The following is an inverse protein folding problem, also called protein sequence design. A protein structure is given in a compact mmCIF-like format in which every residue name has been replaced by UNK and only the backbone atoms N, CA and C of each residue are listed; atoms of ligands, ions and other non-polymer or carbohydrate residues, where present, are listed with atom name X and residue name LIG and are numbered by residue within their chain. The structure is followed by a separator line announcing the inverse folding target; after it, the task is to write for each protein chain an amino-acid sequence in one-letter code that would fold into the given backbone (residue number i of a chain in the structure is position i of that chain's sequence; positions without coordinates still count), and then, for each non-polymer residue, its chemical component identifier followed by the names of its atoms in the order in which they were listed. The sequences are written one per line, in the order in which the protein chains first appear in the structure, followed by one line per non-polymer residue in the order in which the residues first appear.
data_IF_482776309698
#
_entry.id   IF_482776309698
#
_cell.length_a   1.000
_cell.length_b   1.000
_cell.length_c   1.000
_cell.angle_alpha   90.00
_cell.angle_beta   90.00
_cell.angle_gamma   90.00
#
_symmetry.space_group_name_H-M   'P 1'
#
loop_
_entity.id
_entity.type
_entity.pdbx_description
1 polymer ?
#
# COMPACT_ATOMS: atom_id res chain seq x y z
N UNK A 1 67.99 4.65 28.57
CA UNK A 1 66.87 5.01 28.06
C UNK A 1 66.34 5.83 27.49
N UNK A 2 66.79 5.85 26.29
CA UNK A 2 66.17 6.70 25.01
C UNK A 2 64.94 7.27 24.85
N UNK A 3 64.19 7.90 24.26
CA UNK A 3 63.44 8.85 23.83
C UNK A 3 63.31 8.02 22.51
N UNK A 4 62.26 7.53 21.43
CA UNK A 4 62.19 8.11 20.28
C UNK A 4 61.94 9.09 19.97
N UNK A 5 62.44 9.91 19.07
CA UNK A 5 62.15 11.36 18.02
C UNK A 5 61.03 11.07 17.11
N UNK A 6 60.52 12.66 17.37
CA UNK A 6 59.34 12.62 16.01
C UNK A 6 59.74 13.12 15.20
N UNK A 7 59.02 12.20 13.95
CA UNK A 7 59.06 12.71 12.14
C UNK A 7 58.35 13.46 11.94
N UNK A 8 59.22 14.63 11.21
CA UNK A 8 58.02 15.60 10.91
C UNK A 8 58.67 15.73 9.36
N UNK A 9 57.22 15.15 8.82
CA UNK A 9 56.89 15.17 7.51
C UNK A 9 55.45 13.90 6.96
N UNK A 10 54.78 14.34 7.30
CA UNK A 10 53.30 14.42 6.27
C UNK A 10 53.12 15.34 5.57
N UNK A 11 52.79 15.56 4.43
CA UNK A 11 52.04 16.65 3.17
C UNK A 11 50.58 16.60 3.91
N UNK A 12 50.07 17.36 4.04
CA UNK A 12 48.62 17.71 4.16
C UNK A 12 48.05 17.65 2.67
N UNK A 13 47.25 16.77 2.53
CA UNK A 13 46.84 16.32 1.38
C UNK A 13 45.58 17.74 1.12
N UNK A 14 45.38 17.81 0.29
CA UNK A 14 44.54 18.86 -0.37
C UNK A 14 43.16 18.56 0.42
N UNK A 15 42.74 19.49 1.62
CA UNK A 15 41.09 19.75 1.78
C UNK A 15 40.09 19.37 1.07
N UNK A 16 38.94 18.92 1.28
CA UNK A 16 37.91 18.60 -0.10
C UNK A 16 37.11 20.41 -0.40
N UNK A 17 37.14 19.97 -1.65
CA UNK A 17 36.96 21.59 -2.59
C UNK A 17 35.47 21.71 -1.98
N UNK A 18 35.45 23.03 -1.60
CA UNK A 18 34.25 23.75 -1.73
C UNK A 18 33.17 23.77 -2.82
N UNK A 19 31.95 23.03 -2.62
CA UNK A 19 30.58 23.53 -3.13
C UNK A 19 30.15 23.18 -4.68
N UNK A 20 30.56 21.70 -4.72
CA UNK A 20 30.13 21.51 -6.17
C UNK A 20 28.70 21.44 -5.82
N UNK A 21 27.80 22.00 -6.79
CA UNK A 21 26.21 22.04 -6.96
C UNK A 21 25.58 20.43 -6.33
N UNK A 22 25.00 20.65 -5.26
CA UNK A 22 24.04 19.40 -4.98
C UNK A 22 23.51 19.13 -5.64
N UNK A 23 23.55 17.43 -6.04
CA UNK A 23 22.92 17.02 -6.67
C UNK A 23 21.31 16.99 -6.68
N UNK A 24 20.18 17.71 -7.86
CA UNK A 24 19.24 18.04 -7.43
C UNK A 24 18.43 16.63 -7.31
N UNK A 25 18.23 16.70 -6.32
CA UNK A 25 17.14 14.75 -6.16
C UNK A 25 16.08 15.26 -7.41
N UNK A 26 16.54 14.58 -8.25
CA UNK A 26 15.33 13.77 -8.69
C UNK A 26 14.35 13.86 -8.53
N UNK A 27 12.89 14.27 -8.37
CA UNK A 27 11.45 14.01 -8.10
C UNK A 27 11.49 12.72 -8.30
N UNK A 28 11.26 11.61 -7.56
CA UNK A 28 11.13 10.44 -7.63
C UNK A 28 9.44 10.36 -8.37
N UNK A 29 9.27 9.55 -9.51
CA UNK A 29 8.38 9.71 -10.23
C UNK A 29 6.66 9.03 -9.44
N UNK A 30 5.77 9.78 -8.89
CA UNK A 30 4.82 8.91 -8.30
C UNK A 30 4.38 7.85 -8.81
N UNK A 31 4.12 6.80 -7.95
CA UNK A 31 4.11 5.41 -7.90
C UNK A 31 2.96 5.01 -9.54
N UNK A 32 2.06 5.80 -9.47
CA UNK A 32 0.93 5.51 -10.99
C UNK A 32 1.37 6.32 -12.38
N UNK A 33 2.93 7.27 -12.27
CA UNK A 33 3.46 7.46 -13.28
C UNK A 33 4.70 6.79 -13.72
N UNK A 34 4.93 5.32 -12.68
CA UNK A 34 5.96 4.56 -13.31
C UNK A 34 5.65 3.34 -14.31
N UNK A 35 6.43 3.03 -15.64
CA UNK A 35 5.75 1.57 -15.46
C UNK A 35 6.56 0.72 -14.76
N UNK A 36 4.82 -0.69 -15.02
CA UNK A 36 4.90 -1.91 -14.00
C UNK A 36 6.83 -2.23 -13.44
N UNK A 37 7.32 -2.29 -14.87
CA UNK A 37 9.00 -2.52 -14.66
C UNK A 37 9.82 -2.06 -13.80
N UNK A 38 9.39 -0.85 -13.89
CA UNK A 38 10.19 0.40 -12.67
C UNK A 38 9.59 0.15 -11.39
N UNK A 39 8.29 0.18 -11.30
CA UNK A 39 7.76 0.12 -9.83
C UNK A 39 8.41 -1.11 -9.06
N UNK A 40 8.40 -2.52 -10.30
CA UNK A 40 8.76 -3.45 -9.08
C UNK A 40 10.69 -3.53 -9.48
N UNK A 41 11.02 -3.01 -9.83
CA UNK A 41 12.57 -2.61 -9.37
C UNK A 41 12.63 -2.00 -8.08
N UNK A 42 12.19 -0.82 -8.43
CA UNK A 42 11.89 0.20 -7.24
C UNK A 42 11.62 -0.57 -5.88
N UNK A 43 10.09 -1.33 -5.57
CA UNK A 43 10.20 -2.63 -4.53
C UNK A 43 10.90 -3.63 -4.70
N UNK A 44 12.11 -3.86 -5.08
CA UNK A 44 13.00 -5.35 -4.84
C UNK A 44 14.27 -4.33 -4.55
N UNK A 45 14.34 -3.02 -4.84
CA UNK A 45 15.40 -2.06 -3.98
C UNK A 45 15.67 -2.09 -2.60
N UNK A 46 16.63 -2.36 -2.05
CA UNK A 46 17.25 -1.96 -0.48
C UNK A 46 17.47 -0.54 -0.15
N UNK A 47 16.18 0.20 -0.43
CA UNK A 47 15.98 1.44 -0.06
C UNK A 47 14.45 1.73 0.48
N UNK A 48 14.16 3.03 1.59
CA UNK A 48 12.83 3.29 2.16
C UNK A 48 11.74 3.41 0.64
N UNK A 49 10.73 2.26 0.47
CA UNK A 49 9.81 2.92 -0.23
C UNK A 49 10.35 2.22 -2.20
N UNK A 50 9.15 1.72 -2.76
CA UNK A 50 7.42 1.49 -1.74
C UNK A 50 7.84 0.08 -1.40
N UNK A 51 6.65 0.10 -0.49
CA UNK A 51 6.62 -0.93 0.28
C UNK A 51 5.46 -1.96 0.56
N UNK A 52 4.71 -2.70 1.03
CA UNK A 52 4.11 -3.22 2.02
C UNK A 52 2.62 -2.66 1.82
N UNK A 53 2.78 -1.40 2.39
CA UNK A 53 1.39 -0.76 1.85
C UNK A 53 1.11 -0.35 0.71
N UNK A 54 2.25 0.19 -0.24
CA UNK A 54 2.23 0.63 -1.26
C UNK A 54 1.72 -0.99 -2.08
N UNK A 55 2.27 -1.55 -2.01
CA UNK A 55 1.56 -2.95 -2.77
C UNK A 55 0.03 -3.02 -2.29
N UNK A 56 -0.33 -3.37 -1.05
CA UNK A 56 -1.56 -3.61 -0.14
C UNK A 56 -3.02 -2.74 -1.35
N UNK A 57 -2.42 -1.12 -1.36
CA UNK A 57 -3.16 -0.25 -2.05
C UNK A 57 -3.39 -0.61 -3.73
N UNK A 58 -2.46 -0.90 -4.29
CA UNK A 58 -2.24 -1.01 -5.63
C UNK A 58 -2.48 -2.97 -6.12
N UNK A 59 -2.93 -3.76 -5.11
CA UNK A 59 -3.44 -4.67 -4.71
C UNK A 59 -5.06 -4.31 -5.31
N UNK A 60 -5.42 -3.81 -4.42
CA UNK A 60 -7.21 -3.44 -3.94
C UNK A 60 -7.47 -2.16 -5.19
N UNK A 61 -6.74 -1.04 -5.75
CA UNK A 61 -6.91 -0.67 -6.86
C UNK A 61 -7.07 -1.50 -8.10
N UNK A 62 -6.43 -2.84 -8.66
CA UNK A 62 -6.33 -3.53 -9.34
C UNK A 62 -7.33 -4.08 -9.46
N UNK A 63 -7.91 -4.47 -8.29
CA UNK A 63 -8.97 -5.37 -7.57
C UNK A 63 -10.50 -4.73 -7.95
N UNK A 64 -10.34 -3.41 -8.13
CA UNK A 64 -11.33 -2.35 -8.31
C UNK A 64 -11.58 -2.40 -9.60
N UNK A 65 -10.39 -2.04 -10.50
CA UNK A 65 -10.48 -2.26 -11.73
C UNK A 65 -11.07 -3.24 -12.58
N UNK A 66 -10.81 -4.55 -11.80
CA UNK A 66 -11.36 -5.59 -12.66
C UNK A 66 -12.62 -5.69 -12.10
N UNK A 67 -13.57 -4.93 -10.88
CA UNK A 67 -14.74 -5.03 -11.29
C UNK A 67 -15.27 -3.64 -11.69
N UNK A 68 -14.99 -2.69 -12.01
CA UNK A 68 -15.22 -1.92 -13.32
C UNK A 68 -15.80 -2.43 -14.57
N UNK A 69 -14.19 -3.74 -15.01
CA UNK A 69 -14.75 -3.88 -16.07
C UNK A 69 -15.74 -5.34 -16.02
N UNK A 70 -15.81 -5.83 -15.13
CA UNK A 70 -16.43 -7.27 -15.16
C UNK A 70 -18.46 -6.80 -14.62
N UNK A 71 -17.99 -5.61 -14.05
CA UNK A 71 -19.40 -4.96 -13.86
C UNK A 71 -19.91 -4.68 -14.93
N UNK A 72 -19.19 -3.94 -16.04
CA UNK A 72 -19.31 -3.04 -17.55
C UNK A 72 -20.34 -4.47 -18.59
N UNK A 73 -19.28 -5.93 -18.44
CA UNK A 73 -19.34 -6.81 -18.62
C UNK A 73 -20.60 -7.56 -18.77
N UNK A 74 -20.83 -7.43 -18.12
CA UNK A 74 -22.60 -8.06 -16.81
C UNK A 74 -23.61 -7.27 -16.96
N UNK A 75 -23.72 -6.56 -17.81
CA UNK A 75 -25.23 -5.91 -17.81
C UNK A 75 -26.04 -6.21 -18.38
N UNK A 76 -25.90 -7.24 -19.16
CA UNK A 76 -27.09 -8.03 -19.45
C UNK A 76 -27.61 -9.18 -18.48
N UNK A 77 -26.96 -8.94 -17.21
CA UNK A 77 -27.66 -10.40 -15.60
C UNK A 77 -27.85 -9.17 -14.43
N UNK A 78 -27.01 -8.40 -14.80
CA UNK A 78 -26.95 -7.66 -13.81
C UNK A 78 -27.99 -6.23 -14.36
N UNK A 79 -28.87 -5.81 -13.78
CA UNK A 79 -29.55 -4.95 -13.75
C UNK A 79 -29.12 -3.43 -13.07
N UNK A 80 -28.38 -3.43 -12.03
CA UNK A 80 -27.71 -2.44 -11.88
C UNK A 80 -25.67 -2.16 -12.06
N UNK A 81 -25.77 -2.92 -13.69
CA UNK A 81 -24.04 -3.27 -13.66
C UNK A 81 -23.38 -1.79 -13.63
N UNK A 82 -24.13 -0.49 -13.97
CA UNK A 82 -23.74 0.61 -14.60
C UNK A 82 -23.18 1.33 -13.19
N UNK A 83 -24.29 1.50 -11.97
CA UNK A 83 -24.16 1.75 -11.14
C UNK A 83 -23.28 0.83 -9.72
N UNK A 84 -23.07 -0.66 -10.47
CA UNK A 84 -21.35 -1.25 -9.64
C UNK A 84 -20.22 -1.11 -9.94
N UNK A 85 -20.50 -0.57 -11.35
CA UNK A 85 -19.13 -0.09 -12.23
C UNK A 85 -18.71 0.93 -11.74
N UNK A 86 -19.46 1.76 -11.38
CA UNK A 86 -19.65 3.54 -11.37
C UNK A 86 -18.82 3.61 -9.25
N UNK A 87 -19.74 2.32 -8.49
CA UNK A 87 -19.17 2.40 -6.97
C UNK A 87 -18.06 1.72 -7.44
N UNK A 88 -17.34 0.60 -8.30
CA UNK A 88 -16.51 0.23 -8.09
C UNK A 88 -15.14 1.54 -8.79
N UNK A 89 -15.63 2.18 -9.41
CA UNK A 89 -14.62 3.04 -10.16
C UNK A 89 -14.28 4.06 -8.84
N UNK A 90 -14.96 4.34 -8.20
CA UNK A 90 -15.02 5.35 -7.10
C UNK A 90 -14.22 4.84 -6.29
N UNK A 91 -14.18 3.77 -5.81
CA UNK A 91 -13.52 3.03 -4.92
C UNK A 91 -12.09 2.93 -5.17
N UNK A 92 -11.56 2.54 -6.57
CA UNK A 92 -10.30 2.61 -7.49
C UNK A 92 -9.74 3.66 -7.40
N UNK A 93 -10.30 4.80 -7.28
CA UNK A 93 -9.77 6.49 -8.17
C UNK A 93 -9.70 6.57 -6.35
N UNK A 94 -9.88 6.70 -5.34
CA UNK A 94 -9.56 6.62 -3.54
C UNK A 94 -8.76 5.75 -3.30
N UNK A 95 -8.60 4.03 -3.99
CA UNK A 95 -7.41 3.36 -3.56
C UNK A 95 -5.76 3.53 -3.93
N UNK A 96 -6.32 4.46 -5.31
CA UNK A 96 -5.18 4.55 -5.91
C UNK A 96 -3.77 5.32 -5.55
N UNK A 97 -3.98 6.75 -5.13
CA UNK A 97 -3.56 7.69 -4.55
C UNK A 97 -2.76 7.10 -3.14
N UNK A 98 -3.13 5.92 -2.48
CA UNK A 98 -2.91 5.40 -1.09
C UNK A 98 -1.26 4.59 -1.29
N UNK A 99 -0.99 4.37 -2.72
CA UNK A 99 0.10 3.82 -2.74
C UNK A 99 1.51 4.81 -2.46
N UNK A 100 0.89 5.68 -3.08
CA UNK A 100 2.06 7.15 -2.58
C UNK A 100 1.54 7.67 -1.34
N UNK A 101 0.58 7.64 -0.72
CA UNK A 101 0.74 8.21 0.63
C UNK A 101 1.36 7.37 2.04
N UNK A 102 0.85 6.09 1.40
CA UNK A 102 1.74 5.11 2.02
C UNK A 102 3.49 5.59 2.71
N UNK A 103 3.98 5.89 1.23
CA UNK A 103 5.60 6.04 1.43
C UNK A 103 5.45 7.44 2.17
N UNK A 104 4.78 8.30 2.07
CA UNK A 104 4.84 9.99 2.55
C UNK A 104 4.61 9.25 3.98
N UNK A 105 3.72 8.59 4.53
CA UNK A 105 3.82 8.27 6.04
C UNK A 105 4.82 7.80 6.36
N UNK A 106 5.63 6.62 5.84
CA UNK A 106 6.96 5.96 5.99
C UNK A 106 7.85 7.21 6.24
N UNK A 107 8.01 7.55 5.39
CA UNK A 107 9.23 8.72 5.54
C UNK A 107 8.92 9.82 6.68
N UNK A 108 7.98 9.83 7.15
CA UNK A 108 7.83 10.96 8.47
C UNK A 108 7.98 9.85 9.97
N UNK A 109 7.25 8.51 9.39
CA UNK A 109 7.65 7.75 10.91
C UNK A 109 9.26 7.67 10.84
N UNK A 110 9.78 7.36 10.22
CA UNK A 110 11.26 7.35 9.85
C UNK A 110 11.77 8.52 10.37
N UNK A 111 11.34 9.83 10.08
CA UNK A 111 12.40 10.83 10.63
C UNK A 111 12.05 11.00 11.95
N UNK A 112 10.56 10.61 12.47
CA UNK A 112 9.95 10.30 13.66
C UNK A 112 10.84 9.74 15.12
N UNK A 113 11.65 8.53 14.40
CA UNK A 113 12.29 7.83 14.71
C UNK A 113 13.77 8.14 14.82
N UNK A 114 14.31 9.22 13.80
CA UNK A 114 15.56 9.95 13.88
C UNK A 114 16.00 11.09 15.10
N UNK A 115 15.16 11.43 15.33
CA UNK A 115 14.71 12.45 15.96
C UNK A 115 15.51 12.37 17.72
N UNK A 116 16.11 13.86 18.29
CA UNK A 116 16.39 12.71 19.27
C UNK A 116 15.17 12.35 20.29
N UNK A 117 15.42 11.74 21.26
CA UNK A 117 14.60 10.77 22.15
C UNK A 117 12.84 10.20 21.42
N UNK A 118 13.82 10.10 20.39
CA UNK A 118 12.59 9.52 19.14
C UNK A 118 11.21 9.97 19.87
N UNK A 119 11.20 11.43 19.98
CA UNK A 119 10.24 12.38 19.90
C UNK A 119 9.17 12.35 19.45
N UNK A 120 8.04 12.05 19.56
CA UNK A 120 6.32 11.85 18.08
C UNK A 120 6.54 11.05 17.30
N UNK A 121 7.46 9.56 17.94
CA UNK A 121 7.45 8.72 17.21
C UNK A 121 5.86 7.71 17.27
N UNK A 122 5.43 7.75 18.23
CA UNK A 122 4.50 6.98 18.68
C UNK A 122 2.89 7.72 17.57
N UNK A 123 2.91 8.89 17.59
CA UNK A 123 2.02 9.97 17.22
C UNK A 123 2.28 9.56 15.72
N UNK A 124 3.45 9.75 15.37
CA UNK A 124 3.46 9.16 13.62
C UNK A 124 3.64 7.51 12.77
N UNK A 125 3.68 6.74 14.00
CA UNK A 125 2.78 5.52 13.75
C UNK A 125 1.60 5.44 13.55
N UNK A 126 1.05 6.06 14.72
CA UNK A 126 -0.57 6.30 14.68
C UNK A 126 -1.49 7.22 13.42
N UNK A 127 -0.82 8.42 12.96
CA UNK A 127 -0.85 9.15 11.79
C UNK A 127 -0.61 8.17 10.85
N UNK A 128 0.18 7.38 10.90
CA UNK A 128 0.64 6.25 9.59
C UNK A 128 -0.50 4.98 9.35
N UNK A 129 -1.42 5.09 10.06
CA UNK A 129 -2.38 3.94 10.26
C UNK A 129 -3.75 4.15 9.63
N UNK A 130 -3.71 6.07 8.77
CA UNK A 130 -4.83 6.52 8.05
C UNK A 130 -4.84 5.99 7.27
N UNK A 131 -3.18 5.54 6.31
CA UNK A 131 -3.31 4.95 5.24
C UNK A 131 -3.58 3.51 4.96
N UNK A 132 -3.33 2.45 5.73
CA UNK A 132 -3.97 1.48 5.72
C UNK A 132 -5.19 0.93 6.52
N UNK A 133 -5.82 1.82 7.34
CA UNK A 133 -6.99 1.64 8.12
C UNK A 133 -8.05 1.70 6.38
N UNK A 134 -7.97 2.78 5.00
CA UNK A 134 -8.80 3.41 4.57
C UNK A 134 -8.39 2.23 3.22
N UNK A 135 -7.35 1.64 3.36
CA UNK A 135 -6.84 0.20 1.87
C UNK A 135 -7.72 -0.63 2.73
N UNK A 136 -8.06 -1.10 3.71
CA UNK A 136 -8.91 -2.14 4.29
C UNK A 136 -10.26 -2.06 4.27
N UNK A 137 -11.01 -0.38 4.54
CA UNK A 137 -11.97 -0.17 4.02
C UNK A 137 -12.73 -0.53 2.38
N UNK A 138 -11.97 0.21 1.72
CA UNK A 138 -11.44 0.22 0.28
C UNK A 138 -11.77 -1.31 -0.26
N UNK A 139 -10.95 -2.18 0.45
CA UNK A 139 -10.50 -3.67 0.22
C UNK A 139 -12.11 -4.40 0.39
N UNK A 140 -12.65 -4.28 1.34
CA UNK A 140 -13.58 -4.76 1.96
C UNK A 140 -14.79 -4.58 1.16
N UNK A 141 -15.29 -3.50 0.98
CA UNK A 141 -16.02 -2.74 -0.64
C UNK A 141 -16.06 -3.22 -1.68
N UNK A 142 -14.63 -3.62 -2.03
CA UNK A 142 -13.99 -4.32 -3.14
C UNK A 142 -14.38 -5.50 -3.49
N UNK A 143 -14.57 -6.41 -1.70
CA UNK A 143 -14.58 -7.72 -2.42
C UNK A 143 -15.85 -7.66 -2.11
N UNK A 144 -17.26 -7.25 -1.88
CA UNK A 144 -18.34 -7.25 -1.47
C UNK A 144 -18.91 -7.10 -2.89
N UNK A 145 -18.59 -5.63 -3.84
CA UNK A 145 -18.57 -6.16 -5.45
C UNK A 145 -18.19 -6.98 -6.37
N UNK A 146 -17.14 -7.73 -5.97
CA UNK A 146 -17.10 -8.73 -7.21
C UNK A 146 -17.39 -10.05 -6.28
N UNK A 147 -17.71 -10.73 -5.00
CA UNK A 147 -18.16 -11.21 -5.32
C UNK A 147 -19.98 -11.34 -5.53
N UNK A 148 -20.09 -10.75 -5.65
CA UNK A 148 -21.82 -10.44 -6.31
C UNK A 148 -21.83 -10.02 -7.76
N UNK A 149 -20.54 -9.60 -7.99
CA UNK A 149 -20.39 -9.82 -9.84
C UNK A 149 -20.34 -11.47 -9.89
N UNK A 150 -19.35 -12.03 -9.18
CA UNK A 150 -18.72 -13.66 -9.22
C UNK A 150 -20.43 -14.74 -9.34
N UNK A 151 -21.26 -13.95 -8.53
CA UNK A 151 -22.06 -14.94 -8.12
C UNK A 151 -23.19 -14.27 -9.07
N UNK A 152 -23.69 -13.14 -9.96
CA UNK A 152 -25.04 -13.09 -10.45
C UNK A 152 -24.94 -12.17 -12.06
N UNK A 153 -23.30 -12.11 -12.05
CA UNK A 153 -22.55 -11.53 -13.34
C UNK A 153 -22.91 -12.62 -14.36
N UNK A 154 -21.94 -12.06 -15.75
CA UNK A 154 -21.82 -12.43 -16.74
C UNK A 154 -20.62 -13.65 -16.45
N UNK A 155 -21.12 -14.79 -16.84
CA UNK A 155 -20.29 -16.22 -16.70
C UNK A 155 -18.82 -16.50 -17.26
N UNK A 156 -18.63 -15.53 -18.56
CA UNK A 156 -17.07 -15.36 -19.27
C UNK A 156 -16.75 -14.60 -18.93
N UNK A 157 -16.93 -13.79 -17.81
CA UNK A 157 -15.81 -12.86 -17.08
C UNK A 157 -15.90 -13.19 -15.41
N UNK A 158 -16.24 -14.56 -14.69
CA UNK A 158 -16.36 -15.19 -13.60
C UNK A 158 -15.08 -14.98 -12.85
N UNK A 159 -14.10 -15.49 -13.75
CA UNK A 159 -13.15 -15.52 -13.29
C UNK A 159 -11.97 -14.14 -13.03
N UNK A 160 -12.36 -13.34 -13.52
CA UNK A 160 -12.32 -11.69 -13.66
C UNK A 160 -12.60 -11.24 -12.07
N UNK A 161 -13.99 -11.81 -12.07
CA UNK A 161 -14.24 -11.29 -10.86
C UNK A 161 -13.98 -12.01 -9.29
N UNK A 162 -13.80 -13.26 -9.24
CA UNK A 162 -13.41 -13.82 -8.55
C UNK A 162 -11.54 -13.78 -8.10
N UNK A 163 -10.96 -13.36 -8.96
CA UNK A 163 -9.52 -12.45 -9.11
C UNK A 163 -9.61 -11.31 -8.46
N UNK A 164 -10.59 -10.47 -8.40
CA UNK A 164 -10.91 -9.20 -7.83
C UNK A 164 -11.19 -9.60 -6.28
N UNK A 165 -12.10 -10.60 -5.88
CA UNK A 165 -12.76 -10.51 -4.35
C UNK A 165 -11.18 -11.10 -3.98
N UNK A 166 -10.42 -11.95 -4.32
CA UNK A 166 -9.39 -12.27 -4.07
C UNK A 166 -8.01 -11.62 -3.96
N UNK A 167 -8.17 -10.54 -4.67
CA UNK A 167 -7.32 -9.28 -4.24
C UNK A 167 -7.39 -8.26 -3.49
N UNK A 168 -8.45 -8.21 -3.72
CA UNK A 168 -9.08 -6.95 -2.54
C UNK A 168 -9.14 -7.62 -0.91
N UNK A 169 -9.54 -8.86 -0.90
CA UNK A 169 -9.17 -9.52 0.67
C UNK A 169 -7.96 -9.75 0.90
N UNK A 170 -7.00 -9.81 -0.05
CA UNK A 170 -5.35 -9.74 0.24
C UNK A 170 -4.77 -8.58 0.42
N UNK A 171 -5.48 -7.74 -0.01
CA UNK A 171 -4.85 -6.12 0.12
C UNK A 171 -5.07 -5.46 1.28
N UNK A 172 -6.86 -5.92 2.16
CA UNK A 172 -7.48 -5.63 2.94
C UNK A 172 -6.46 -6.59 4.29
N UNK A 173 -6.20 -8.10 3.79
CA UNK A 173 -5.36 -8.56 5.18
C UNK A 173 -4.46 -8.16 5.25
N UNK A 174 -3.68 -7.74 4.65
CA UNK A 174 -2.34 -7.08 4.39
C UNK A 174 -2.30 -5.21 4.65
N UNK A 175 -3.24 -4.73 4.74
CA UNK A 175 -3.61 -3.69 5.14
C UNK A 175 -3.48 -3.49 6.82
N UNK A 176 -4.40 -4.62 7.49
CA UNK A 176 -4.68 -4.95 8.84
C UNK A 176 -3.79 -5.45 9.46
N UNK A 177 -2.58 -6.03 8.74
CA UNK A 177 -1.80 -6.93 9.58
C UNK A 177 -0.65 -4.88 9.69
N UNK A 178 -0.16 -4.17 8.69
CA UNK A 178 -0.07 -2.93 8.82
C UNK A 178 -0.15 -2.00 10.27
N UNK A 179 -1.18 -2.10 10.30
CA UNK A 179 -2.41 -1.65 11.00
C UNK A 179 -1.97 -1.75 12.78
N UNK A 180 -1.77 -3.29 12.28
CA UNK A 180 -1.35 -4.17 13.54
C UNK A 180 -0.39 -3.52 14.04
N UNK A 181 0.72 -3.70 13.80
CA UNK A 181 2.05 -3.25 13.63
C UNK A 181 2.47 -1.95 14.34
N UNK A 182 1.45 -0.99 13.60
CA UNK A 182 2.08 0.19 14.03
C UNK A 182 1.42 0.85 14.87
N UNK A 183 0.38 0.15 15.06
CA UNK A 183 -0.15 0.54 16.86
C UNK A 183 0.06 -0.88 17.92
N UNK A 184 1.17 -1.51 17.91
CA UNK A 184 1.93 -2.10 18.77
C UNK A 184 1.66 -1.73 19.99
N UNK A 185 0.99 -1.92 21.16
CA UNK A 185 1.29 -1.67 22.60
C UNK A 185 0.03 -0.08 22.99
N UNK A 186 -0.70 -0.41 21.43
CA UNK A 186 -2.03 0.68 22.03
C UNK A 186 -3.00 0.30 22.29
N UNK A 187 -2.96 -0.25 23.38
CA UNK A 187 -4.02 -1.46 23.74
C UNK A 187 -5.18 -1.60 23.65
N UNK A 188 -5.84 0.29 23.82
CA UNK A 188 -7.15 0.87 23.74
C UNK A 188 -7.44 1.21 22.53
N UNK A 189 -6.52 1.52 21.19
CA UNK A 189 -6.70 1.77 20.25
C UNK A 189 -7.73 0.42 19.45
N UNK A 190 -8.87 0.98 18.71
CA UNK A 190 -9.75 0.26 18.43
C UNK A 190 -9.64 -0.32 17.17
N UNK A 191 -8.76 0.54 16.45
CA UNK A 191 -8.23 0.58 14.80
C UNK A 191 -7.57 -1.01 14.65
N UNK A 192 -6.94 -1.71 15.31
CA UNK A 192 -6.46 -2.70 14.90
C UNK A 192 -7.77 -4.27 14.61
N UNK A 193 -8.72 -3.78 16.16
CA UNK A 193 -9.75 -5.00 15.90
C UNK A 193 -10.75 -4.68 14.38
N UNK A 194 -11.05 -3.45 14.19
CA UNK A 194 -11.74 -2.88 12.67
C UNK A 194 -10.95 -3.04 11.81
N UNK A 195 -9.80 -2.84 11.28
CA UNK A 195 -9.11 -3.85 10.27
C UNK A 195 -9.13 -5.23 10.22
N UNK A 196 -8.81 -6.08 11.15
CA UNK A 196 -8.91 -7.50 10.77
C UNK A 196 -10.19 -8.19 10.92
N UNK A 197 -11.11 -7.17 11.31
CA UNK A 197 -13.12 -7.72 10.79
C UNK A 197 -13.08 -6.99 9.38
N UNK A 198 -12.59 -6.07 9.38
CA UNK A 198 -12.91 -5.95 7.55
C UNK A 198 -12.28 -6.99 6.84
N UNK A 199 -11.02 -6.96 6.99
CA UNK A 199 -10.13 -8.04 6.17
C UNK A 199 -10.48 -9.54 6.51
N UNK A 200 -11.13 -10.33 7.59
CA UNK A 200 -12.27 -11.35 7.08
C UNK A 200 -13.55 -11.33 6.83
N UNK A 201 -14.10 -10.22 6.89
CA UNK A 201 -15.27 -10.32 5.91
C UNK A 201 -15.14 -9.90 4.77
N UNK A 202 -13.94 -9.50 3.93
CA UNK A 202 -13.08 -9.58 2.55
C UNK A 202 -13.01 -10.84 1.92
N UNK A 203 -12.19 -11.82 3.27
CA UNK A 203 -11.59 -13.48 3.10
C UNK A 203 -13.27 -14.09 2.71
N UNK A 204 -13.99 -13.82 3.82
CA UNK A 204 -15.43 -14.76 3.77
C UNK A 204 -15.90 -14.65 2.45
N UNK A 205 -15.86 -13.52 1.70
CA UNK A 205 -16.61 -13.12 0.19
C UNK A 205 -16.09 -13.68 -0.99
N UNK A 206 -14.13 -13.71 -0.75
CA UNK A 206 -13.54 -13.99 -1.65
C UNK A 206 -13.87 -15.45 -1.47
N UNK A 207 -14.00 -16.39 -0.46
CA UNK A 207 -14.16 -17.48 -0.65
C UNK A 207 -15.73 -18.25 -0.89
N UNK A 208 -16.58 -17.38 -0.99
CA UNK A 208 -17.85 -17.34 -1.43
C UNK A 208 -17.87 -17.46 -2.72
N UNK A 209 -17.20 -16.59 -3.44
CA UNK A 209 -16.99 -16.18 -5.22
C UNK A 209 -16.24 -17.29 -5.22
N UNK A 210 -15.67 -18.17 -5.05
CA UNK A 210 -14.85 -19.45 -5.27
C UNK A 210 -15.56 -20.81 -5.25
N UNK A 211 -16.17 -20.58 -4.46
CA UNK A 211 -17.49 -21.75 -3.82
C UNK A 211 -18.19 -21.50 -5.10
N UNK A 212 -19.14 -20.21 -5.56
CA UNK A 212 -19.90 -20.71 -6.42
C UNK A 212 -19.60 -20.58 -7.63
N UNK A 213 -18.25 -21.10 -8.41
CA UNK A 213 -17.57 -21.42 -9.24
C UNK A 213 -17.29 -22.43 -9.89
N UNK A 214 -18.39 -23.93 -9.06
CA UNK A 214 -18.25 -25.39 -8.95
C UNK A 214 -19.66 -25.34 -9.83
#
# INVERSE_FOLDING_TARGET
MSRPEADPARPHGPGPAPGGPRPVEAETPAYLDMTVGRFLDALSAATPGPGGGAVAALAVTMAAGLGVMTARLSGRQLPAAEETAARAERLRDRAAPLAQADAEAYRSVIAAFRAPGRAGAAAALSAACAVPMEVAEIGAEVAEIAAAIAAGGNPNVRGDAITAALLAASGARAAAALVKINLTGAEDDGRPARAEHLAAEAARLAAEAEAGAR
#
